data_IF_257539963753
#
_entry.id   IF_257539963753
#
_cell.length_a   1.000
_cell.length_b   1.000
_cell.length_c   1.000
_cell.angle_alpha   90.00
_cell.angle_beta   90.00
_cell.angle_gamma   90.00
#
_symmetry.space_group_name_H-M   'P 1'
#
loop_
_entity.id
_entity.type
_entity.pdbx_description
1 polymer ?
#
# COMPACT_ATOMS: atom_id res chain seq x y z
N UNK A 1 -11.62 41.22 -53.24
CA UNK A 1 -10.54 40.88 -52.48
C UNK A 1 -10.95 39.07 -51.86
N UNK A 2 -10.23 38.59 -52.62
CA UNK A 2 -10.36 37.07 -52.30
C UNK A 2 -10.48 36.48 -51.00
N UNK A 3 -11.70 35.39 -50.83
CA UNK A 3 -11.39 34.75 -49.57
C UNK A 3 -10.31 33.22 -49.96
N UNK A 4 -9.46 33.22 -48.37
CA UNK A 4 -8.90 32.18 -48.31
C UNK A 4 -9.02 31.99 -47.08
N UNK A 5 -9.67 31.11 -46.53
CA UNK A 5 -9.10 29.25 -46.37
C UNK A 5 -9.29 29.52 -45.20
N UNK A 6 -10.33 29.01 -43.91
CA UNK A 6 -10.24 28.13 -43.13
C UNK A 6 -9.82 26.84 -43.36
N UNK A 7 -8.41 26.92 -42.59
CA UNK A 7 -7.62 25.71 -42.61
C UNK A 7 -8.36 24.57 -41.71
N UNK A 8 -8.88 23.56 -42.05
CA UNK A 8 -9.51 22.75 -41.25
C UNK A 8 -8.78 21.49 -41.94
N UNK A 9 -7.48 21.61 -40.79
CA UNK A 9 -6.79 20.24 -40.19
C UNK A 9 -7.37 19.25 -40.01
N UNK A 10 -7.55 18.21 -40.78
CA UNK A 10 -8.19 16.93 -40.07
C UNK A 10 -7.42 15.92 -39.26
N UNK A 11 -6.75 16.54 -38.55
CA UNK A 11 -5.26 15.57 -37.81
C UNK A 11 -5.49 16.74 -36.73
N UNK A 12 -6.06 16.83 -36.24
CA UNK A 12 -6.23 17.46 -34.60
C UNK A 12 -6.13 15.52 -34.14
N UNK A 13 -5.35 15.22 -33.88
CA UNK A 13 -4.62 14.51 -32.73
C UNK A 13 -5.78 13.67 -31.89
N UNK A 14 -6.58 12.97 -32.32
CA UNK A 14 -6.90 11.90 -31.43
C UNK A 14 -6.15 11.25 -30.50
N UNK A 15 -5.18 11.82 -29.85
CA UNK A 15 -4.56 11.37 -28.23
C UNK A 15 -6.15 11.22 -27.89
N UNK A 16 -6.13 9.65 -27.99
CA UNK A 16 -6.92 8.77 -27.11
C UNK A 16 -6.13 8.97 -26.01
N UNK A 17 -6.58 9.23 -25.03
CA UNK A 17 -6.40 9.50 -23.57
C UNK A 17 -6.10 8.16 -23.35
N UNK A 18 -5.39 6.78 -23.83
CA UNK A 18 -5.61 5.69 -22.89
C UNK A 18 -5.40 6.07 -21.59
N UNK A 19 -6.84 6.71 -20.54
CA UNK A 19 -7.11 6.02 -19.32
C UNK A 19 -6.91 5.00 -18.88
N UNK A 20 -5.68 4.27 -19.01
CA UNK A 20 -5.57 3.19 -18.70
C UNK A 20 -5.61 3.34 -16.70
N UNK A 21 -6.68 2.81 -16.71
CA UNK A 21 -6.66 2.41 -14.98
C UNK A 21 -5.89 2.78 -14.35
N UNK A 22 -5.06 3.84 -13.94
CA UNK A 22 -4.23 4.40 -12.96
C UNK A 22 -4.90 4.42 -11.91
N UNK A 23 -5.18 3.35 -10.86
CA UNK A 23 -5.79 3.18 -9.33
C UNK A 23 -4.53 3.48 -8.92
N UNK A 24 -5.11 5.01 -8.89
CA UNK A 24 -4.48 6.36 -7.94
C UNK A 24 -3.88 5.19 -6.89
N UNK A 25 -2.67 5.21 -6.15
CA UNK A 25 -2.79 4.59 -5.20
C UNK A 25 -3.14 5.24 -3.92
N UNK A 26 -3.77 4.86 -3.11
CA UNK A 26 -4.70 5.63 -1.96
C UNK A 26 -3.85 5.40 -0.87
N UNK A 27 -3.08 6.27 0.12
CA UNK A 27 -2.45 6.30 1.50
C UNK A 27 -3.76 6.42 2.12
N UNK A 28 -3.88 4.89 2.85
CA UNK A 28 -5.25 4.53 3.93
C UNK A 28 -4.44 4.93 5.15
N UNK A 29 -3.17 4.81 5.37
CA UNK A 29 -2.82 5.39 6.54
C UNK A 29 -1.30 6.05 6.62
N UNK A 30 -0.69 7.00 7.58
CA UNK A 30 0.36 7.87 7.47
C UNK A 30 0.50 8.09 8.92
N UNK A 31 1.53 7.72 9.59
CA UNK A 31 1.51 8.16 11.40
C UNK A 31 2.52 7.26 11.48
N UNK A 32 3.14 7.58 12.97
CA UNK A 32 3.81 6.55 14.01
C UNK A 32 3.11 5.68 14.53
N UNK A 33 3.96 3.92 14.49
CA UNK A 33 2.91 2.84 14.46
C UNK A 33 4.55 2.37 15.21
N UNK A 34 3.83 1.57 16.00
CA UNK A 34 5.00 0.35 16.60
C UNK A 34 5.22 -0.84 15.67
N UNK A 35 6.59 -0.90 15.71
CA UNK A 35 6.95 -2.44 14.58
C UNK A 35 7.00 -3.52 15.75
N UNK A 36 7.23 -4.43 15.57
CA UNK A 36 7.37 -5.74 15.67
C UNK A 36 7.75 -6.66 15.00
N UNK A 37 8.75 -7.73 15.43
CA UNK A 37 8.99 -9.42 14.94
C UNK A 37 8.21 -10.38 15.53
N UNK A 38 7.60 -10.74 14.72
CA UNK A 38 6.93 -12.24 15.61
C UNK A 38 8.08 -13.61 14.79
N UNK A 39 8.48 -14.50 15.18
CA UNK A 39 9.29 -15.46 15.09
C UNK A 39 8.51 -16.83 15.61
N UNK A 40 8.06 -17.59 14.66
CA UNK A 40 7.90 -18.87 15.15
C UNK A 40 9.26 -20.10 15.44
N UNK A 41 9.58 -20.71 16.62
CA UNK A 41 10.56 -21.28 16.47
C UNK A 41 10.42 -23.45 16.71
N UNK A 42 11.28 -23.93 16.00
CA UNK A 42 10.92 -25.13 15.90
C UNK A 42 10.97 -25.76 17.58
N UNK A 43 10.65 -27.32 18.05
CA UNK A 43 11.47 -27.53 19.13
C UNK A 43 13.05 -27.72 19.57
N UNK A 44 13.72 -27.52 17.91
CA UNK A 44 14.85 -28.08 18.19
C UNK A 44 15.92 -26.49 18.45
N UNK A 45 14.96 -24.90 18.22
CA UNK A 45 15.14 -23.60 18.40
C UNK A 45 15.59 -23.39 16.92
N UNK A 46 15.40 -23.80 15.73
CA UNK A 46 15.64 -23.26 15.00
C UNK A 46 14.27 -22.66 14.40
N UNK A 47 14.46 -21.17 13.71
CA UNK A 47 13.68 -20.59 12.98
C UNK A 47 12.61 -20.96 11.95
N UNK A 48 11.73 -21.60 11.88
CA UNK A 48 10.61 -21.74 11.06
C UNK A 48 9.94 -20.77 10.27
N UNK A 49 9.31 -19.80 10.54
CA UNK A 49 9.00 -18.89 10.36
C UNK A 49 8.95 -17.12 10.48
N UNK A 50 8.98 -16.58 10.18
CA UNK A 50 9.21 -14.94 10.67
C UNK A 50 8.49 -13.53 10.07
N UNK A 51 8.00 -13.43 10.58
CA UNK A 51 6.69 -12.29 10.32
C UNK A 51 6.83 -11.14 10.77
N UNK A 52 6.74 -9.65 10.35
CA UNK A 52 6.66 -8.33 10.76
C UNK A 52 5.67 -8.31 10.76
N UNK A 53 5.40 -7.46 11.72
CA UNK A 53 3.80 -6.61 12.59
C UNK A 53 4.22 -5.22 12.68
N UNK A 54 2.83 -5.02 12.66
CA UNK A 54 2.58 -3.19 12.64
C UNK A 54 1.49 -3.24 13.55
N UNK A 55 1.88 -2.50 15.00
CA UNK A 55 0.26 -2.12 15.24
C UNK A 55 0.27 -0.76 15.58
N UNK A 56 -0.51 -0.32 15.06
CA UNK A 56 -1.78 0.92 14.59
C UNK A 56 -2.49 1.39 15.38
N UNK A 57 -2.02 2.73 15.90
CA UNK A 57 -3.05 3.40 16.65
C UNK A 57 -4.57 3.92 16.83
N UNK A 58 -5.01 2.79 14.96
CA UNK A 58 -6.85 2.86 14.75
C UNK A 58 -7.56 1.88 15.03
N UNK A 59 -8.67 2.04 16.00
CA UNK A 59 -9.71 0.77 15.90
C UNK A 59 -10.08 0.09 15.30
N UNK A 60 -10.70 -1.04 15.20
CA UNK A 60 -11.12 -1.62 13.91
C UNK A 60 -12.77 -0.87 13.69
N UNK A 61 -13.42 -0.09 14.75
CA UNK A 61 -14.66 0.53 13.95
C UNK A 61 -14.06 1.93 13.54
N UNK A 62 -12.94 2.34 13.77
CA UNK A 62 -12.59 3.29 13.09
C UNK A 62 -12.41 3.66 11.65
N UNK A 63 -11.70 2.30 11.03
CA UNK A 63 -12.00 1.87 9.92
C UNK A 63 -13.21 1.83 8.83
N UNK A 64 -13.08 2.22 7.24
CA UNK A 64 -14.27 2.60 6.57
C UNK A 64 -13.98 1.31 5.55
N UNK A 65 -15.23 0.74 5.26
CA UNK A 65 -14.56 0.21 3.49
C UNK A 65 -13.50 0.24 2.90
N UNK A 66 -13.40 1.17 2.71
CA UNK A 66 -12.37 2.39 1.89
C UNK A 66 -11.34 2.49 2.27
N UNK A 67 -11.10 2.18 3.66
CA UNK A 67 -9.85 2.59 4.18
C UNK A 67 -8.94 1.85 5.47
N UNK A 68 -9.67 0.21 5.55
CA UNK A 68 -9.46 -0.83 6.12
C UNK A 68 -7.87 -1.47 5.17
N UNK A 69 -6.92 -1.91 5.38
CA UNK A 69 -5.66 -2.52 4.80
C UNK A 69 -6.12 -3.75 4.70
N UNK A 70 -6.13 -4.09 3.18
CA UNK A 70 -6.14 -5.34 2.47
C UNK A 70 -5.33 -6.36 2.69
N UNK A 71 -5.58 -7.65 2.24
CA UNK A 71 -4.26 -8.60 2.07
C UNK A 71 -3.44 -7.64 0.47
N UNK A 72 -2.33 -7.98 0.57
CA UNK A 72 -1.55 -7.71 -1.13
C UNK A 72 -1.66 -5.92 -0.81
N UNK A 73 -2.08 -5.17 -0.14
CA UNK A 73 -1.68 -3.50 0.76
C UNK A 73 -0.24 -3.68 0.43
N UNK A 74 0.62 -2.25 -0.27
CA UNK A 74 1.91 -2.14 -0.05
C UNK A 74 1.88 -1.44 1.32
N UNK A 75 2.93 -1.84 2.15
CA UNK A 75 3.55 -1.00 3.14
C UNK A 75 5.07 -0.44 2.81
N UNK A 76 5.16 0.76 3.01
CA UNK A 76 6.33 1.44 3.50
C UNK A 76 6.73 1.63 4.71
N UNK A 77 7.54 1.37 5.71
CA UNK A 77 8.31 1.76 6.94
C UNK A 77 9.52 2.62 6.95
N UNK A 78 9.34 3.35 7.77
CA UNK A 78 10.68 3.85 8.13
C UNK A 78 11.46 3.09 9.37
N UNK A 79 12.88 2.42 9.77
CA UNK A 79 12.78 1.73 10.80
C UNK A 79 14.75 2.17 10.77
N UNK A 80 14.34 2.68 11.98
CA UNK A 80 16.53 2.12 12.26
C UNK A 80 16.95 3.20 10.97
N UNK A 81 16.60 4.05 10.43
CA UNK A 81 17.63 4.34 8.87
C UNK A 81 17.66 3.53 7.95
N UNK A 82 16.74 2.96 7.75
CA UNK A 82 16.38 2.44 6.21
C UNK A 82 14.61 2.23 6.45
N UNK A 83 14.41 2.66 4.87
CA UNK A 83 13.14 2.09 4.42
C UNK A 83 12.92 0.90 3.77
N UNK A 84 11.49 0.08 4.53
CA UNK A 84 11.38 -1.39 4.72
C UNK A 84 9.82 -1.23 3.68
N UNK A 85 10.20 -1.92 2.42
CA UNK A 85 8.79 -2.40 1.83
C UNK A 85 8.34 -3.21 1.70
N UNK A 86 6.89 -3.93 1.72
CA UNK A 86 6.26 -5.04 1.67
C UNK A 86 4.94 -5.08 1.72
N UNK A 87 4.08 -6.41 1.57
CA UNK A 87 2.64 -6.41 1.30
C UNK A 87 1.75 -6.83 2.85
N UNK A 88 1.03 -6.20 2.88
CA UNK A 88 -0.07 -7.00 4.30
C UNK A 88 -0.32 -8.12 3.73
N UNK A 89 0.01 -9.02 4.64
CA UNK A 89 -1.01 -10.79 4.67
C UNK A 89 -1.99 -10.38 5.39
N UNK A 90 -2.05 -9.85 6.65
CA UNK A 90 -3.26 -9.95 7.35
C UNK A 90 -3.18 -8.88 8.54
N UNK A 91 -4.89 -8.58 8.63
CA UNK A 91 -5.06 -7.38 9.62
C UNK A 91 -6.05 -8.37 10.73
N UNK A 92 -5.42 -7.55 12.29
CA UNK A 92 -6.14 -8.06 13.40
C UNK A 92 -6.35 -7.05 14.36
N UNK A 93 -7.33 -6.86 15.07
CA UNK A 93 -8.32 -6.00 15.83
C UNK A 93 -6.93 -6.53 17.39
N UNK A 94 -6.28 -5.65 17.87
CA UNK A 94 -5.83 -5.60 19.16
C UNK A 94 -6.10 -4.05 20.67
N UNK A 95 -5.64 -4.85 21.51
CA UNK A 95 -5.86 -3.78 22.72
C UNK A 95 -6.13 -2.55 22.57
N UNK A 96 -4.81 -2.00 21.45
CA UNK A 96 -4.65 -1.11 21.12
C UNK A 96 -4.67 -0.46 19.92
N UNK A 97 -5.08 -0.96 19.07
CA UNK A 97 -5.78 -0.50 17.51
C UNK A 97 -5.96 -2.02 16.58
N UNK A 98 -5.05 -1.34 15.45
CA UNK A 98 -4.95 -3.08 14.78
C UNK A 98 -3.61 -3.40 14.24
N UNK A 99 -3.30 -4.22 14.25
CA UNK A 99 -2.55 -5.21 14.13
C UNK A 99 -2.04 -6.02 12.60
N UNK A 100 -1.60 -5.34 11.81
CA UNK A 100 -1.04 -5.74 10.44
C UNK A 100 0.34 -6.64 10.69
N UNK A 101 -0.01 -7.67 10.26
CA UNK A 101 0.66 -8.63 9.69
C UNK A 101 1.29 -8.85 8.33
N UNK A 102 2.73 -8.22 7.82
CA UNK A 102 3.11 -8.04 6.66
C UNK A 102 4.34 -8.83 6.01
N UNK A 103 4.44 -9.10 4.95
CA UNK A 103 5.25 -10.05 4.33
C UNK A 103 6.90 -8.50 3.46
N UNK A 104 8.39 -8.88 4.33
CA UNK A 104 9.65 -7.79 3.35
C UNK A 104 9.00 -8.44 2.59
N UNK A 105 9.20 -7.87 1.24
CA UNK A 105 9.82 -7.58 -0.03
C UNK A 105 11.30 -7.05 -0.71
N UNK A 106 12.24 -7.68 -1.08
CA UNK A 106 13.34 -7.28 -1.20
C UNK A 106 13.09 -7.03 -2.92
N UNK A 107 13.35 -5.84 -3.08
CA UNK A 107 13.69 -5.58 -4.49
C UNK A 107 14.83 -6.13 -5.18
#
# INVERSE_FOLDING_TARGET
MEDVGLNNDPMADNIGTEEGNAQSEKIIYKGICRSYNRETVSGNGDVITSYRGLALPIKQDEWTEETAPAEGDMITVWRKGYIETGNVLDKTPGNFGTHIVWKYVRN
#
